data_IF_137054248613
#
_entry.id   IF_137054248613
#
_cell.length_a   1.000
_cell.length_b   1.000
_cell.length_c   1.000
_cell.angle_alpha   90.00
_cell.angle_beta   90.00
_cell.angle_gamma   90.00
#
_symmetry.space_group_name_H-M   'P 1'
#
loop_
_entity.id
_entity.type
_entity.pdbx_description
1 polymer ?
#
# COMPACT_ATOMS: atom_id res chain seq x y z
N UNK A 1 -14.08 2.57 -14.35
CA UNK A 1 -13.82 3.32 -13.63
C UNK A 1 -13.20 4.36 -13.90
N UNK A 2 -12.79 5.80 -13.82
CA UNK A 2 -11.90 6.43 -14.34
C UNK A 2 -11.08 7.65 -13.15
N UNK A 3 -10.17 7.92 -13.03
CA UNK A 3 -9.44 8.63 -11.98
C UNK A 3 -9.25 10.10 -13.00
N UNK A 4 -9.71 10.39 -14.23
CA UNK A 4 -9.84 11.63 -14.67
C UNK A 4 -9.18 12.94 -13.86
N UNK A 5 -8.38 13.54 -14.48
CA UNK A 5 -7.92 14.91 -13.70
C UNK A 5 -8.03 15.02 -11.63
N UNK A 6 -7.56 13.65 -11.40
CA UNK A 6 -7.31 13.04 -10.26
C UNK A 6 -5.98 13.62 -9.83
N UNK A 7 -5.28 13.59 -8.75
CA UNK A 7 -3.87 13.93 -8.32
C UNK A 7 -3.66 12.89 -6.97
N UNK A 8 -2.67 11.83 -7.73
CA UNK A 8 -2.48 10.85 -6.71
C UNK A 8 -1.09 10.40 -5.50
N UNK A 9 -0.95 10.62 -4.51
CA UNK A 9 0.43 10.44 -3.94
C UNK A 9 0.58 8.93 -3.99
N UNK A 10 1.59 8.14 -3.83
CA UNK A 10 1.51 6.80 -3.55
C UNK A 10 3.05 6.83 -3.06
N UNK A 11 3.04 6.47 -1.56
CA UNK A 11 4.14 6.06 -1.01
C UNK A 11 5.15 5.25 -1.59
N UNK A 12 6.28 5.26 -1.42
CA UNK A 12 7.07 3.93 -1.93
C UNK A 12 6.83 3.30 -3.28
N UNK A 13 6.44 4.19 -4.55
CA UNK A 13 6.02 3.89 -5.53
C UNK A 13 6.99 3.82 -6.89
N UNK A 14 8.02 3.45 -6.47
CA UNK A 14 9.24 3.12 -7.22
C UNK A 14 9.10 1.41 -7.63
N UNK A 15 8.61 0.39 -7.04
CA UNK A 15 8.44 -0.95 -7.52
C UNK A 15 7.01 -1.35 -6.91
N UNK A 16 7.16 -2.83 -7.04
CA UNK A 16 6.07 -3.78 -6.86
C UNK A 16 4.40 -3.11 -6.41
N UNK A 17 3.80 -3.40 -5.40
CA UNK A 17 2.61 -3.13 -5.78
C UNK A 17 2.63 -1.58 -5.82
N UNK A 18 3.38 -0.64 -5.40
CA UNK A 18 3.14 0.78 -5.28
C UNK A 18 3.43 1.11 -6.78
N UNK A 19 4.60 0.72 -7.38
CA UNK A 19 4.20 1.11 -9.03
C UNK A 19 3.10 0.63 -9.97
N UNK A 20 2.64 -0.44 -9.20
CA UNK A 20 1.19 -1.05 -10.08
C UNK A 20 0.04 -0.41 -10.53
N UNK A 21 -0.16 0.54 -8.91
CA UNK A 21 -1.06 1.06 -8.29
C UNK A 21 -0.79 2.38 -9.18
N UNK A 22 0.40 3.10 -9.35
CA UNK A 22 1.12 4.38 -9.79
C UNK A 22 0.65 4.34 -11.33
N UNK A 23 1.02 3.21 -12.02
CA UNK A 23 0.83 2.75 -13.22
C UNK A 23 -0.45 2.76 -13.90
N UNK A 24 -1.12 2.31 -13.04
CA UNK A 24 -3.07 1.84 -12.89
C UNK A 24 -3.71 3.27 -13.05
N UNK A 25 -3.42 3.95 -11.84
CA UNK A 25 -3.94 5.10 -11.64
C UNK A 25 -3.87 5.99 -12.81
N UNK A 26 -2.33 6.49 -13.43
CA UNK A 26 -1.89 6.97 -15.07
C UNK A 26 -2.82 6.67 -16.07
N UNK A 27 -2.86 5.37 -16.49
CA UNK A 27 -3.89 4.65 -17.22
C UNK A 27 -5.46 5.00 -17.20
N UNK A 28 -5.85 5.53 -15.68
CA UNK A 28 -7.48 5.94 -15.09
C UNK A 28 -7.41 7.48 -15.43
N UNK A 29 -6.15 8.19 -15.85
CA UNK A 29 -6.34 9.95 -16.07
C UNK A 29 -5.87 10.46 -15.26
N UNK A 30 -4.75 9.58 -13.88
CA UNK A 30 -4.67 10.61 -12.74
C UNK A 30 -2.75 11.16 -12.84
N UNK A 31 -2.58 12.24 -12.02
CA UNK A 31 -1.39 12.71 -12.37
C UNK A 31 -0.77 12.31 -11.08
N UNK A 32 0.73 12.10 -11.02
CA UNK A 32 0.63 10.90 -10.07
C UNK A 32 2.45 11.35 -9.41
N UNK A 33 1.77 10.94 -7.85
CA UNK A 33 3.81 11.48 -7.01
C UNK A 33 3.93 10.25 -6.69
N UNK A 34 5.76 9.91 -7.20
CA UNK A 34 6.16 8.85 -7.03
C UNK A 34 6.91 9.22 -6.02
N UNK A 35 6.71 8.69 -4.70
CA UNK A 35 7.45 8.98 -3.63
C UNK A 35 8.73 7.37 -3.51
N UNK A 36 9.69 7.83 -3.10
CA UNK A 36 10.90 6.64 -2.89
C UNK A 36 12.27 7.08 -2.01
N UNK A 37 12.92 5.99 -0.99
CA UNK A 37 13.65 6.78 -0.26
C UNK A 37 15.28 6.45 -0.95
N UNK A 38 15.13 5.07 -0.98
CA UNK A 38 16.67 4.69 -1.39
C UNK A 38 16.88 5.00 -2.85
N UNK A 39 16.17 4.00 -3.55
CA UNK A 39 16.64 3.94 -4.64
C UNK A 39 15.96 4.70 -5.64
N UNK A 40 16.58 5.71 -6.56
CA UNK A 40 16.58 6.37 -7.35
C UNK A 40 15.29 6.36 -8.88
N UNK A 41 16.55 5.36 -8.79
CA UNK A 41 16.41 4.72 -10.93
C UNK A 41 14.84 3.96 -10.85
N UNK A 42 14.68 3.23 -10.12
CA UNK A 42 13.04 2.41 -10.41
C UNK A 42 11.93 3.63 -10.37
N UNK A 43 12.32 4.61 -9.06
CA UNK A 43 11.30 5.66 -9.58
C UNK A 43 11.13 6.50 -10.59
N UNK A 44 12.34 7.10 -10.95
CA UNK A 44 12.50 7.46 -12.64
C UNK A 44 11.83 6.88 -13.30
N UNK A 45 12.28 5.62 -13.54
CA UNK A 45 12.00 5.13 -14.71
C UNK A 45 10.16 4.42 -14.58
N UNK A 46 9.35 4.47 -13.30
CA UNK A 46 7.95 4.45 -12.78
C UNK A 46 7.33 5.90 -13.46
N UNK A 47 8.27 7.26 -13.32
CA UNK A 47 7.88 8.32 -13.58
C UNK A 47 7.86 8.49 -15.12
N UNK A 48 9.01 8.15 -15.77
CA UNK A 48 8.73 7.62 -17.65
C UNK A 48 7.94 6.86 -17.74
N UNK A 49 7.58 6.36 -17.21
CA UNK A 49 6.02 5.25 -17.83
C UNK A 49 5.28 5.89 -17.81
N UNK A 50 4.47 6.72 -16.39
CA UNK A 50 3.55 7.49 -16.12
C UNK A 50 3.47 8.81 -17.78
N UNK A 51 4.81 9.49 -17.92
CA UNK A 51 4.86 10.47 -18.85
C UNK A 51 4.55 9.84 -19.55
N UNK A 52 5.24 8.83 -20.62
CA UNK A 52 4.29 7.80 -21.63
C UNK A 52 2.86 7.96 -21.68
N UNK A 53 2.61 7.32 -20.71
CA UNK A 53 0.64 7.89 -20.57
C UNK A 53 0.27 9.22 -20.68
N UNK A 54 0.75 9.92 -20.95
CA UNK A 54 -0.03 11.55 -21.55
C UNK A 54 0.08 12.17 -19.54
N UNK A 55 0.45 11.76 -18.38
CA UNK A 55 0.02 12.12 -17.31
C UNK A 55 1.63 12.61 -16.75
N UNK A 56 1.03 13.98 -15.93
CA UNK A 56 2.02 14.38 -15.19
C UNK A 56 2.61 13.13 -14.04
N UNK A 57 3.77 13.36 -13.38
CA UNK A 57 4.27 12.53 -13.04
C UNK A 57 5.83 13.25 -11.87
N UNK A 58 5.35 13.32 -10.70
CA UNK A 58 6.38 14.19 -9.84
C UNK A 58 7.18 13.13 -9.13
N UNK A 59 8.73 13.06 -8.87
CA UNK A 59 9.21 12.09 -8.29
C UNK A 59 9.93 12.68 -7.15
N UNK A 60 9.81 12.39 -5.41
CA UNK A 60 10.37 12.69 -4.84
C UNK A 60 10.81 11.90 -3.83
N UNK A 61 12.60 12.24 -3.48
CA UNK A 61 13.27 11.46 -2.39
C UNK A 61 12.89 11.98 -0.74
N UNK A 62 11.95 11.26 -0.17
CA UNK A 62 11.01 11.61 1.22
C UNK A 62 11.52 10.00 1.98
N UNK A 63 11.76 10.07 3.03
CA UNK A 63 11.84 9.09 3.85
C UNK A 63 10.22 9.10 4.77
N UNK A 64 9.67 8.52 4.39
CA UNK A 64 8.00 8.67 5.30
C UNK A 64 8.16 7.99 6.94
N UNK A 65 9.27 7.59 7.50
CA UNK A 65 9.29 6.88 8.55
C UNK A 65 10.04 8.06 9.48
N UNK A 66 9.98 9.05 9.28
CA UNK A 66 10.36 10.58 9.82
C UNK A 66 9.52 11.57 9.68
N UNK A 67 9.65 12.68 10.39
CA UNK A 67 8.85 14.08 10.28
C UNK A 67 9.47 14.59 9.23
N UNK A 68 10.55 15.37 9.21
CA UNK A 68 11.11 15.80 8.15
C UNK A 68 10.83 15.74 6.66
N UNK A 69 11.10 13.86 6.26
CA UNK A 69 10.70 13.97 5.06
C UNK A 69 9.22 13.82 5.09
N UNK A 70 8.01 13.57 5.70
CA UNK A 70 7.13 13.80 5.52
C UNK A 70 6.69 15.07 4.73
N UNK A 71 7.01 15.88 5.97
CA UNK A 71 7.07 17.38 5.54
C UNK A 71 7.49 17.98 4.29
N UNK A 72 8.61 17.47 3.69
CA UNK A 72 9.16 17.44 2.62
C UNK A 72 8.36 16.88 1.24
N UNK A 73 7.75 15.56 1.63
CA UNK A 73 7.10 14.97 0.61
C UNK A 73 5.84 15.98 0.35
N UNK A 74 4.97 16.24 1.29
CA UNK A 74 4.09 17.22 1.70
C UNK A 74 4.10 18.96 0.65
N UNK A 75 5.08 19.37 1.25
CA UNK A 75 5.69 20.61 0.62
C UNK A 75 6.04 20.58 -1.02
N UNK A 76 6.61 19.81 -1.67
CA UNK A 76 7.10 19.49 -2.77
C UNK A 76 5.52 18.79 -3.90
N UNK A 77 4.57 18.27 -2.92
CA UNK A 77 3.32 18.01 -3.69
C UNK A 77 2.67 19.56 -3.33
N UNK A 78 2.31 20.36 -2.94
CA UNK A 78 1.58 21.31 -2.40
C UNK A 78 2.38 22.85 -3.53
N UNK A 79 3.76 22.59 -3.51
CA UNK A 79 4.16 23.40 -4.56
C UNK A 79 3.77 22.79 -5.78
N UNK A 80 3.57 21.90 -6.11
CA UNK A 80 3.88 21.36 -8.03
C UNK A 80 2.87 21.25 -8.34
N UNK A 81 1.65 20.72 -7.31
CA UNK A 81 0.13 20.11 -7.65
C UNK A 81 -0.99 21.42 -6.82
N UNK A 82 -0.49 21.84 -6.12
CA UNK A 82 -1.59 22.89 -4.92
C UNK A 82 -2.51 22.01 -4.15
N UNK A 83 -2.88 20.51 -4.52
CA UNK A 83 -4.07 19.89 -4.00
C UNK A 83 -3.63 18.74 -4.59
N UNK A 84 -4.32 17.61 -3.47
CA UNK A 84 -4.45 16.31 -3.68
C UNK A 84 -5.55 15.55 -3.76
N UNK A 85 -5.97 14.29 -4.06
CA UNK A 85 -7.18 13.79 -4.39
C UNK A 85 -7.16 12.52 -3.86
N UNK A 86 -5.60 11.52 -3.71
CA UNK A 86 -5.77 10.73 -3.71
C UNK A 86 -4.67 10.04 -2.82
N UNK A 87 -4.64 9.54 -1.04
CA UNK A 87 -3.11 9.09 -0.77
C UNK A 87 -3.29 7.86 -0.99
N UNK A 88 -2.36 6.56 -0.99
CA UNK A 88 -1.71 5.64 -0.82
C UNK A 88 -0.70 5.26 -0.01
N UNK A 89 -1.27 4.96 1.47
CA UNK A 89 -0.05 4.53 1.96
C UNK A 89 0.22 3.10 1.90
N UNK A 90 1.68 3.20 0.88
CA UNK A 90 2.22 1.96 0.15
C UNK A 90 3.40 1.59 0.89
N UNK A 91 3.58 2.67 1.50
CA UNK A 91 5.85 2.08 2.12
C UNK A 91 5.38 1.63 3.16
N UNK A 92 6.31 0.69 3.01
CA UNK A 92 6.72 -0.40 3.90
C UNK A 92 8.31 -0.90 3.99
N UNK A 93 8.21 -1.05 5.57
CA UNK A 93 9.44 -2.25 5.42
C UNK A 93 9.29 -3.53 6.79
N UNK A 94 10.21 -4.22 6.76
CA UNK A 94 10.80 -5.01 7.95
C UNK A 94 11.48 -6.12 7.70
N UNK A 95 11.47 -7.36 8.28
CA UNK A 95 12.65 -8.29 8.34
C UNK A 95 11.66 -9.44 9.08
N UNK A 96 11.91 -10.24 8.39
CA UNK A 96 11.57 -11.61 9.08
C UNK A 96 12.81 -12.16 10.14
N UNK A 97 12.29 -12.59 11.67
CA UNK A 97 12.92 -12.63 12.51
C UNK A 97 12.25 -13.78 13.86
N UNK A 98 13.07 -15.00 14.38
CA UNK A 98 12.67 -15.08 15.92
C UNK A 98 11.52 -14.39 16.83
N UNK A 99 10.83 -14.07 17.30
CA UNK A 99 10.25 -13.16 18.69
C UNK A 99 11.23 -12.89 19.37
N UNK A 100 12.19 -13.92 20.02
CA UNK A 100 13.49 -13.87 20.81
C UNK A 100 14.46 -13.29 19.90
N UNK A 101 14.56 -13.26 19.22
CA UNK A 101 15.88 -12.06 18.42
C UNK A 101 15.69 -10.80 17.82
N UNK A 102 14.23 -10.49 18.20
CA UNK A 102 13.78 -8.83 17.95
C UNK A 102 14.66 -8.02 18.93
N UNK A 103 14.74 -6.68 17.99
CA UNK A 103 15.87 -5.48 18.53
C UNK A 103 14.42 -4.18 18.39
N UNK A 104 14.84 -3.42 19.87
CA UNK A 104 13.85 -2.15 19.63
C UNK A 104 13.58 -1.00 18.22
N UNK A 105 15.53 -1.08 17.89
CA UNK A 105 15.43 -0.16 17.02
C UNK A 105 14.69 -0.89 15.83
N UNK A 106 14.66 -1.97 15.11
CA UNK A 106 13.74 -2.61 14.56
C UNK A 106 12.05 -2.98 14.41
N UNK A 107 12.43 -2.90 15.85
CA UNK A 107 10.35 -2.61 16.01
C UNK A 107 10.07 -0.89 15.90
N UNK A 108 10.69 -0.39 16.21
CA UNK A 108 10.92 1.11 16.15
C UNK A 108 10.61 1.68 14.12
N UNK A 109 11.52 1.36 13.78
CA UNK A 109 11.78 1.35 12.26
C UNK A 109 10.52 0.99 11.64
N UNK A 110 10.12 0.06 11.66
CA UNK A 110 8.87 -0.67 11.18
C UNK A 110 7.25 -0.25 11.19
N UNK A 111 7.23 0.24 12.88
CA UNK A 111 6.18 0.75 13.61
C UNK A 111 6.28 2.04 12.98
N UNK A 112 7.79 2.70 12.38
CA UNK A 112 7.29 4.29 12.09
C UNK A 112 7.08 4.53 10.63
N UNK A 113 7.58 3.32 9.79
CA UNK A 113 6.97 3.45 8.28
C UNK A 113 5.78 2.82 8.24
N UNK A 114 5.37 1.94 8.85
CA UNK A 114 4.23 1.13 8.25
C UNK A 114 2.92 1.64 9.04
N UNK A 115 2.86 2.30 10.13
CA UNK A 115 2.09 2.57 11.09
C UNK A 115 1.74 4.18 11.25
N UNK A 116 2.98 4.66 11.61
CA UNK A 116 3.08 5.97 12.13
C UNK A 116 2.81 6.85 10.74
N UNK A 117 3.41 6.70 9.55
CA UNK A 117 3.33 6.99 8.45
C UNK A 117 2.29 7.08 7.84
N UNK A 118 1.47 6.41 7.98
CA UNK A 118 0.09 6.28 7.88
C UNK A 118 -1.06 7.59 7.91
N UNK A 119 -0.58 7.61 9.21
CA UNK A 119 -1.31 8.80 10.62
C UNK A 119 -1.05 9.89 9.72
N UNK A 120 0.58 10.43 9.78
CA UNK A 120 1.07 11.61 9.67
C UNK A 120 0.51 11.81 7.99
N UNK A 121 0.87 11.17 7.44
CA UNK A 121 0.48 11.30 5.79
C UNK A 121 -0.74 11.71 5.86
N UNK A 122 -1.76 10.74 5.98
CA UNK A 122 -2.87 11.80 6.33
C UNK A 122 -3.41 12.77 6.65
N UNK A 123 -2.71 13.13 7.79
CA UNK A 123 -3.16 14.53 8.51
C UNK A 123 -2.19 15.48 7.56
N UNK A 124 -1.06 15.37 7.02
CA UNK A 124 -0.85 16.66 6.00
C UNK A 124 -1.52 16.37 4.98
N UNK A 125 -1.97 15.02 4.23
CA UNK A 125 -3.17 14.82 3.14
C UNK A 125 -4.25 15.97 3.46
N UNK A 126 -4.99 16.12 4.07
CA UNK A 126 -6.28 16.40 4.35
C UNK A 126 -6.35 18.13 4.31
N UNK A 127 -5.50 18.80 4.20
CA UNK A 127 -5.65 20.49 3.79
C UNK A 127 -5.65 20.34 2.37
N UNK A 128 -4.98 19.67 1.92
CA UNK A 128 -4.74 19.36 0.04
C UNK A 128 -5.72 18.91 -0.19
N UNK A 129 -6.35 17.73 0.24
CA UNK A 129 -7.90 17.28 -0.36
C UNK A 129 -9.23 17.85 0.03
N UNK A 130 -9.13 18.69 0.95
CA UNK A 130 -9.90 19.91 1.34
C UNK A 130 -9.96 20.90 0.40
N UNK A 131 -9.44 21.47 -0.60
CA UNK A 131 -8.66 21.86 -1.54
C UNK A 131 -9.52 21.38 -2.70
N UNK A 132 -9.71 20.54 -2.69
CA UNK A 132 -10.82 19.42 -3.75
C UNK A 132 -11.80 18.76 -3.49
N UNK A 133 -12.84 19.10 -2.06
CA UNK A 133 -13.29 19.02 -1.65
C UNK A 133 -13.76 17.37 -1.25
N UNK A 134 -12.97 16.99 -0.67
CA UNK A 134 -12.66 15.31 -0.08
C UNK A 134 -11.69 14.71 -1.23
N UNK A 135 -11.34 13.31 -0.70
CA UNK A 135 -10.79 12.58 -1.27
C UNK A 135 -10.99 11.20 -1.01
N UNK A 136 -9.47 10.01 -1.30
CA UNK A 136 -9.66 9.43 -0.37
C UNK A 136 -8.27 8.61 -0.07
N UNK A 137 -8.04 8.23 1.06
CA UNK A 137 -6.90 7.63 1.44
C UNK A 137 -6.95 5.98 1.58
N UNK A 138 -6.38 4.91 0.88
CA UNK A 138 -5.90 3.51 1.03
C UNK A 138 -4.62 3.56 1.57
N UNK A 139 -4.45 2.51 2.64
CA UNK A 139 -3.35 2.14 2.80
C UNK A 139 -3.44 0.53 2.85
N UNK A 140 -1.86 0.08 2.33
CA UNK A 140 -1.63 -1.45 2.16
C UNK A 140 -0.99 -2.18 3.46
N UNK A 141 -1.97 -3.09 3.55
CA UNK A 141 -1.78 -4.41 5.04
C UNK A 141 -1.62 -5.00 4.66
N UNK A 142 -1.51 -6.40 5.29
CA UNK A 142 -1.10 -7.59 5.29
C UNK A 142 -1.53 -8.65 5.59
N UNK A 143 -1.79 -9.74 5.43
CA UNK A 143 -2.73 -10.75 6.04
C UNK A 143 -1.96 -11.61 7.86
N UNK A 144 -0.92 -10.67 7.84
CA UNK A 144 0.18 -10.92 8.80
C UNK A 144 -0.92 -10.17 9.82
N UNK A 145 -1.58 -9.10 9.56
CA UNK A 145 -2.11 -8.51 10.83
C UNK A 145 -3.11 -9.01 11.71
N UNK A 146 -3.90 -10.16 11.03
CA UNK A 146 -4.81 -11.06 11.54
C UNK A 146 -4.89 -12.42 11.64
N UNK A 147 -3.42 -13.74 10.50
CA UNK A 147 -3.08 -14.18 10.71
C UNK A 147 -1.15 -14.06 11.18
N UNK A 148 -0.82 -15.37 12.07
CA UNK A 148 -0.14 -15.85 12.11
C UNK A 148 0.88 -16.25 11.43
N UNK A 149 2.24 -15.61 10.84
CA UNK A 149 3.04 -16.18 10.34
C UNK A 149 4.70 -16.25 10.99
N UNK A 150 5.03 -17.13 10.69
CA UNK A 150 6.33 -17.22 11.27
C UNK A 150 7.36 -16.07 11.46
N UNK A 151 8.14 -15.40 12.40
CA UNK A 151 8.97 -14.54 12.23
C UNK A 151 8.70 -13.15 12.01
N UNK A 152 7.44 -12.86 11.62
CA UNK A 152 6.77 -11.60 10.95
C UNK A 152 6.41 -11.39 11.93
N UNK A 153 6.50 -11.17 13.53
CA UNK A 153 5.33 -10.57 14.70
C UNK A 153 5.79 -8.66 14.49
N UNK A 154 6.87 -8.07 14.07
CA UNK A 154 6.81 -6.63 14.13
C UNK A 154 6.16 -5.84 12.73
N UNK A 155 6.11 -6.57 11.53
CA UNK A 155 5.53 -6.61 10.22
C UNK A 155 4.12 -6.28 11.07
N UNK A 156 4.16 -7.91 11.48
CA UNK A 156 2.32 -7.96 11.38
C UNK A 156 1.68 -7.30 12.28
N UNK A 157 2.31 -6.98 14.12
CA UNK A 157 1.85 -5.84 14.51
C UNK A 157 1.91 -4.52 14.10
N UNK A 158 2.78 -4.19 13.50
CA UNK A 158 2.87 -2.68 12.34
C UNK A 158 1.55 -2.74 11.66
N UNK A 159 1.17 -3.93 10.75
CA UNK A 159 0.12 -4.13 10.01
C UNK A 159 -1.77 -3.76 10.75
N UNK A 160 -1.31 -4.46 11.93
CA UNK A 160 -2.50 -4.53 12.86
C UNK A 160 -2.97 -3.12 13.25
N UNK A 161 -2.13 -2.21 13.61
CA UNK A 161 -1.76 -0.87 14.11
C UNK A 161 -2.56 -0.40 12.63
N UNK A 162 -2.10 0.18 11.51
CA UNK A 162 -2.39 0.56 10.42
C UNK A 162 -3.55 0.18 10.29
N UNK A 163 -4.34 -1.05 10.25
CA UNK A 163 -5.81 -1.17 10.31
C UNK A 163 -6.87 -0.82 11.01
N UNK A 164 -6.46 -0.65 12.96
CA UNK A 164 -6.58 0.32 13.61
C UNK A 164 -7.05 1.69 12.97
N UNK A 165 -5.91 2.31 13.08
CA UNK A 165 -5.63 3.42 12.11
C UNK A 165 -6.44 4.11 10.99
N UNK A 166 -6.56 2.73 10.51
CA UNK A 166 -7.70 3.14 9.34
C UNK A 166 -9.02 3.25 9.34
N UNK A 167 -9.50 2.66 11.06
CA UNK A 167 -11.55 2.79 11.35
C UNK A 167 -10.80 4.26 11.87
N UNK A 168 -10.04 5.00 12.53
CA UNK A 168 -10.33 5.83 13.04
C UNK A 168 -10.18 6.87 12.59
N UNK A 169 -8.88 6.75 11.18
CA UNK A 169 -9.23 8.20 10.23
C UNK A 169 -10.25 7.92 9.36
N UNK A 170 -10.98 6.77 9.28
CA UNK A 170 -12.56 6.70 8.13
C UNK A 170 -13.51 7.86 8.97
N UNK A 171 -13.81 7.42 10.73
CA UNK A 171 -14.60 8.04 11.36
C UNK A 171 -14.21 9.78 11.43
N UNK A 172 -12.87 9.98 11.78
CA UNK A 172 -12.44 11.75 12.15
C UNK A 172 -12.54 12.25 10.93
N UNK A 173 -12.09 11.80 9.85
CA UNK A 173 -11.83 12.26 8.30
C UNK A 173 -13.28 12.24 7.47
N UNK A 174 -14.37 11.62 8.24
CA UNK A 174 -15.65 11.95 7.57
C UNK A 174 -15.97 13.26 7.28
N UNK A 175 -15.52 14.46 8.53
CA UNK A 175 -16.56 15.26 7.94
C UNK A 175 -16.22 16.09 6.67
N UNK A 176 -14.26 15.73 6.88
CA UNK A 176 -13.80 16.52 5.66
C UNK A 176 -14.09 15.90 3.98
N UNK A 177 -15.01 15.01 4.41
CA UNK A 177 -15.66 14.35 3.01
C UNK A 177 -14.54 13.40 2.01
N UNK A 178 -13.00 12.53 3.18
CA UNK A 178 -12.39 12.24 2.97
C UNK A 178 -13.00 10.26 3.01
N UNK A 179 -12.65 9.69 2.15
CA UNK A 179 -13.00 8.41 2.30
C UNK A 179 -11.48 7.63 3.18
N UNK A 180 -11.68 6.40 3.73
CA UNK A 180 -10.67 6.10 4.42
C UNK A 180 -10.82 4.71 4.31
N UNK A 181 -9.47 3.72 3.93
CA UNK A 181 -10.06 2.39 3.60
C UNK A 181 -8.44 1.61 3.72
N UNK A 182 -8.36 0.00 4.01
CA UNK A 182 -7.14 -0.37 3.74
C UNK A 182 -7.37 -1.80 2.61
N UNK A 183 -6.12 -1.63 2.01
CA UNK A 183 -6.58 -3.07 1.17
C UNK A 183 -5.04 -4.35 1.84
N UNK A 184 -5.74 -5.66 2.27
CA UNK A 184 -4.79 -6.54 2.76
C UNK A 184 -4.72 -7.75 1.60
N UNK A 185 -3.45 -7.63 0.91
CA UNK A 185 -3.00 -8.78 -0.08
C UNK A 185 -2.51 -9.76 0.47
N UNK A 186 -2.93 -10.39 0.24
CA UNK A 186 -2.12 -11.97 0.54
C UNK A 186 -0.18 -12.12 -0.41
N UNK A 187 -0.33 -13.46 -0.53
CA UNK A 187 1.28 -13.35 -1.07
C UNK A 187 0.92 -12.46 -2.66
N UNK A 188 1.63 -11.53 -2.66
CA UNK A 188 1.78 -10.80 -3.83
C UNK A 188 3.46 -11.27 -4.97
N UNK A 189 2.94 -11.55 -5.98
CA UNK A 189 4.40 -11.77 -6.99
C UNK A 189 5.25 -10.56 -6.98
N UNK A 190 5.68 -9.94 -6.57
CA UNK A 190 6.88 -9.10 -6.39
C UNK A 190 8.75 -9.39 -5.98
N UNK A 191 9.86 -8.56 -6.32
CA UNK A 191 10.55 -8.96 -6.03
C UNK A 191 10.63 -9.11 -3.80
N UNK A 192 9.88 -8.72 -3.59
CA UNK A 192 9.93 -8.74 -2.40
C UNK A 192 9.50 -10.53 -1.30
N UNK A 193 9.29 -10.84 -2.35
CA UNK A 193 8.80 -12.56 -2.22
C UNK A 193 10.20 -13.30 -1.80
N UNK A 194 11.66 -13.04 -2.41
CA UNK A 194 12.92 -13.47 -2.41
C UNK A 194 13.03 -13.38 -1.01
N UNK A 195 13.08 -12.30 0.09
CA UNK A 195 13.40 -11.85 0.87
C UNK A 195 12.49 -12.82 2.74
N UNK A 196 11.72 -13.75 1.48
CA UNK A 196 10.82 -14.80 2.94
C UNK A 196 11.30 -16.07 2.80
N UNK A 197 11.84 -16.50 3.66
CA UNK A 197 12.81 -17.78 4.09
C UNK A 197 12.16 -18.97 3.85
N UNK A 198 10.93 -19.33 3.84
CA UNK A 198 9.99 -20.19 3.63
C UNK A 198 9.54 -20.08 1.82
N UNK A 199 9.99 -19.13 1.42
CA UNK A 199 10.20 -19.61 -0.32
C UNK A 199 11.52 -19.35 -1.14
N UNK A 200 12.54 -19.77 -0.19
CA UNK A 200 13.66 -19.87 -0.42
C UNK A 200 14.41 -21.25 -1.18
N UNK A 201 13.39 -22.55 -0.55
CA UNK A 201 13.74 -23.79 -1.02
C UNK A 201 12.47 -23.85 -2.31
N UNK A 202 13.46 -25.26 -2.89
CA UNK A 202 13.16 -25.61 -4.17
C UNK A 202 11.30 -26.38 -4.44
N UNK A 203 10.99 -25.31 -5.36
CA UNK A 203 9.51 -25.45 -5.08
C UNK A 203 8.32 -24.93 -4.17
N UNK A 204 9.20 -24.36 -3.46
CA UNK A 204 8.50 -23.57 -2.62
C UNK A 204 7.21 -22.79 -3.04
N UNK A 205 7.20 -21.71 -3.95
CA UNK A 205 6.64 -21.03 -4.70
C UNK A 205 4.80 -22.19 -5.32
N UNK A 206 5.48 -22.74 -5.80
CA UNK A 206 4.39 -24.02 -6.48
C UNK A 206 3.40 -24.75 -5.10
N UNK A 207 4.18 -25.06 -4.31
CA UNK A 207 3.31 -25.47 -2.83
C UNK A 207 2.32 -24.70 -2.46
N UNK A 208 3.00 -23.34 -2.27
CA UNK A 208 2.34 -22.10 -1.78
C UNK A 208 1.05 -22.23 -2.82
N UNK A 209 0.85 -22.03 -4.27
CA UNK A 209 0.27 -21.47 -5.23
C UNK A 209 -1.43 -22.38 -4.74
N UNK A 210 -0.60 -23.98 -4.36
CA UNK A 210 -1.48 -25.28 -4.55
C UNK A 210 -2.73 -25.08 -2.49
N UNK A 211 -1.95 -23.94 -1.84
CA UNK A 211 -2.53 -23.89 -0.94
C UNK A 211 -3.67 -22.30 -0.88
N UNK A 212 -3.54 -21.67 -1.90
CA UNK A 212 -4.82 -20.59 -2.48
C UNK A 212 -5.68 -20.84 -3.35
N UNK A 213 -7.43 -21.13 -2.83
CA UNK A 213 -8.35 -21.51 -3.70
C UNK A 213 -7.89 -21.06 -4.78
N UNK A 214 -7.79 -19.55 -5.59
CA UNK A 214 -7.41 -19.44 -6.58
C UNK A 214 -6.34 -19.80 -7.95
N UNK A 215 -5.67 -20.98 -6.83
CA UNK A 215 -4.33 -21.70 -7.57
C UNK A 215 -3.34 -20.73 -8.46
N UNK A 216 -2.96 -19.50 -7.73
CA UNK A 216 -2.16 -18.48 -8.20
C UNK A 216 -1.55 -17.76 -7.28
N UNK A 217 -0.63 -16.65 -7.19
CA UNK A 217 0.45 -15.58 -6.56
C UNK A 217 -0.94 -14.32 -6.95
N UNK A 218 -1.21 -13.82 -6.45
CA UNK A 218 -1.58 -12.50 -6.36
C UNK A 218 -0.50 -11.70 -7.55
N UNK A 219 -1.22 -11.07 -8.46
CA UNK A 219 -0.40 -9.93 -8.95
C UNK A 219 -0.50 -8.76 -8.45
N UNK A 220 0.34 -7.42 -8.43
CA UNK A 220 0.30 -6.55 -7.89
C UNK A 220 -0.64 -5.24 -8.17
N UNK A 221 -0.91 -5.95 -10.13
CA UNK A 221 -2.01 -5.10 -11.06
C UNK A 221 -3.58 -5.54 -10.34
N UNK A 222 -3.32 -6.68 -10.02
CA UNK A 222 -5.23 -7.20 -8.99
C UNK A 222 -5.33 -6.19 -7.51
N UNK A 223 -4.23 -6.19 -7.34
CA UNK A 223 -3.77 -5.43 -6.14
C UNK A 223 -4.71 -4.18 -6.39
N UNK A 224 -3.92 -3.39 -7.48
CA UNK A 224 -3.84 -2.06 -7.96
C UNK A 224 -5.70 -1.44 -8.61
N UNK A 225 -6.16 -2.93 -9.17
CA UNK A 225 -7.55 -2.50 -9.23
C UNK A 225 -8.53 -2.54 -8.01
N UNK A 226 -8.05 -3.14 -6.71
CA UNK A 226 -8.89 -3.11 -5.87
C UNK A 226 -8.85 -1.32 -4.93
N UNK A 227 -7.60 -1.23 -4.89
CA UNK A 227 -7.17 -0.46 -4.41
C UNK A 227 -8.08 0.76 -5.65
N UNK A 228 -8.12 1.10 -6.87
CA UNK A 228 -8.95 2.03 -7.41
C UNK A 228 -10.49 1.84 -7.28
N UNK A 229 -10.62 1.05 -7.43
CA UNK A 229 -12.14 0.66 -6.80
C UNK A 229 -12.68 1.60 -5.59
N UNK A 230 -11.61 1.43 -4.42
CA UNK A 230 -11.76 2.05 -3.19
C UNK A 230 -11.61 3.50 -3.23
N UNK A 231 -10.80 3.67 -4.31
CA UNK A 231 -11.08 5.13 -4.54
C UNK A 231 -11.80 6.06 -5.58
N UNK A 232 -12.58 4.97 -5.73
CA UNK A 232 -13.96 5.79 -6.72
C UNK A 232 -15.07 5.98 -6.31
N UNK A 233 -16.15 6.68 -6.97
CA UNK A 233 -17.37 6.80 -6.27
C UNK A 233 -18.47 5.87 -5.99
N UNK A 234 -18.31 4.86 -6.81
CA UNK A 234 -18.89 3.62 -6.69
C UNK A 234 -18.31 2.66 -5.09
N UNK A 235 -17.50 3.20 -4.49
CA UNK A 235 -16.49 2.73 -3.00
C UNK A 235 -16.66 3.51 -1.86
N UNK A 236 -17.80 4.82 -2.30
CA UNK A 236 -18.16 5.96 -1.94
C UNK A 236 -18.64 6.13 0.01
N UNK A 237 -19.29 4.75 -0.15
CA UNK A 237 -20.01 4.33 1.20
C UNK A 237 -19.19 3.13 1.86
N UNK A 238 -17.87 2.56 1.53
CA UNK A 238 -16.99 1.45 1.76
C UNK A 238 -16.45 2.09 2.67
N UNK A 239 -16.64 2.85 4.10
CA UNK A 239 -15.17 3.20 5.06
C UNK A 239 -15.12 2.60 6.65
N UNK A 240 -13.90 2.52 6.62
CA UNK A 240 -13.22 1.99 7.83
C UNK A 240 -13.19 0.41 7.50
N UNK A 241 -12.72 0.09 6.60
CA UNK A 241 -12.81 -1.36 5.76
C UNK A 241 -11.31 -2.11 5.35
N UNK A 242 -11.06 -3.07 5.91
CA UNK A 242 -10.00 -4.23 5.13
C UNK A 242 -10.42 -4.54 3.91
N UNK A 243 -9.93 -4.79 2.74
CA UNK A 243 -10.34 -5.77 1.51
C UNK A 243 -9.35 -6.55 1.77
N UNK A 244 -9.73 -7.44 1.89
CA UNK A 244 -8.88 -8.82 1.72
C UNK A 244 -8.55 -9.39 -0.15
N UNK A 245 -7.54 -9.44 -0.35
CA UNK A 245 -7.22 -9.76 -1.60
C UNK A 245 -6.40 -10.54 -1.70
N UNK A 246 -6.80 -12.06 -1.34
CA UNK A 246 -5.64 -12.99 -1.46
C UNK A 246 -6.01 -14.05 -1.89
N UNK A 247 -6.96 -14.53 -2.75
CA UNK A 247 -7.15 -15.55 -3.64
C UNK A 247 -8.10 -16.46 -2.69
N UNK A 248 -8.59 -16.51 -1.46
CA UNK A 248 -8.83 -16.91 -0.47
C UNK A 248 -8.11 -18.19 0.63
N UNK A 249 -6.79 -17.49 0.48
CA UNK A 249 -6.01 -18.04 0.41
C UNK A 249 -6.07 -18.10 2.62
N UNK A 250 -6.21 -17.04 2.91
CA UNK A 250 -6.69 -16.66 4.70
C UNK A 250 -8.03 -17.59 5.02
N UNK A 251 -8.72 -17.79 4.49
CA UNK A 251 -9.61 -19.11 4.12
C UNK A 251 -9.94 -20.35 4.66
N UNK A 252 -8.78 -20.39 4.10
CA UNK A 252 -8.50 -22.50 4.51
C UNK A 252 -7.26 -22.65 5.58
N UNK A 253 -7.77 -23.47 6.45
CA UNK A 253 -6.74 -24.38 7.52
C UNK A 253 -5.78 -25.02 6.44
N UNK A 254 -4.86 -24.26 5.91
CA UNK A 254 -3.76 -24.52 5.55
C UNK A 254 -4.01 -26.20 4.43
N UNK A 255 -4.89 -26.70 4.52
CA UNK A 255 -4.92 -27.61 3.40
C UNK A 255 -4.81 -27.35 2.19
N UNK A 256 -4.09 -28.46 1.45
CA UNK A 256 -4.24 -28.48 0.18
C UNK A 256 -5.59 -28.91 -0.48
N UNK A 257 -6.07 -27.74 -1.23
CA UNK A 257 -7.66 -27.61 -2.21
C UNK A 257 -7.00 -28.72 -3.18
N UNK A 258 -6.70 -30.08 -2.72
CA UNK A 258 -6.77 -30.72 -3.84
C UNK A 258 -8.16 -30.32 -4.93
N UNK A 259 -7.95 -29.99 -6.19
CA UNK A 259 -8.95 -29.60 -7.14
C UNK A 259 -9.65 -30.77 -7.44
N UNK A 260 -10.71 -31.40 -6.62
CA UNK A 260 -11.97 -32.17 -6.87
C UNK A 260 -12.83 -32.17 -7.49
N UNK A 261 -12.62 -32.24 -8.88
CA UNK A 261 -13.39 -32.26 -9.32
C UNK A 261 -13.54 -33.65 -10.49
#
# INVERSE_FOLDING_TARGET
>A
MTLQNKIALITGSGRGIGKAIALHFAREGADVIVNFFRNRAPAEQTAQEIRALGRRALVVKADVGNEDGITKLFDEVEKEFGALDILINNAASGYNRPVMEQKIKGWDWALNINARAALFCSQRAVPLMQKRGGGSIVSISSAGSFRVMPEYVVVGASKAALEALTRYLAVELSPFNIVVNAVSPGIVETDALAHFSAIQELNAIEEVKKTIPAGKLITPQEVAHVVAFLCSPAAHMIRGQTIIVDGGHTLTFGQHMAHRV
#
